data_IF_557510327918
#
_entry.id   IF_557510327918
#
_cell.length_a   1.000
_cell.length_b   1.000
_cell.length_c   1.000
_cell.angle_alpha   90.00
_cell.angle_beta   90.00
_cell.angle_gamma   90.00
#
_symmetry.space_group_name_H-M   'P 1'
#
loop_
_entity.id
_entity.type
_entity.pdbx_description
1 polymer ?
#
# COMPACT_ATOMS: atom_id res chain seq x y z
N UNK A 1 -5.67 -27.19 10.17
CA UNK A 1 -5.31 -26.04 10.78
C UNK A 1 -3.65 -25.77 10.17
N UNK A 2 -2.96 -26.75 10.00
CA UNK A 2 -1.72 -27.05 9.07
C UNK A 2 -1.82 -25.95 7.83
N UNK A 3 -2.67 -26.17 7.10
CA UNK A 3 -2.42 -25.76 5.55
C UNK A 3 -3.40 -24.34 5.50
N UNK A 4 -3.86 -23.74 6.51
CA UNK A 4 -4.42 -22.39 6.98
C UNK A 4 -3.37 -21.39 7.00
N UNK A 5 -2.48 -22.19 7.96
CA UNK A 5 -1.06 -21.55 8.86
C UNK A 5 -0.04 -21.34 7.32
N UNK A 6 0.29 -22.29 6.85
CA UNK A 6 0.89 -22.29 5.03
C UNK A 6 0.46 -21.37 4.16
N UNK A 7 -0.91 -21.31 4.28
CA UNK A 7 -1.19 -20.04 3.33
C UNK A 7 -0.97 -18.52 3.53
N UNK A 8 -1.15 -18.44 5.04
CA UNK A 8 -0.74 -17.05 5.31
C UNK A 8 0.76 -16.83 5.46
N UNK A 9 1.25 -17.64 5.89
CA UNK A 9 2.93 -17.69 5.59
C UNK A 9 3.12 -17.32 3.78
N UNK A 10 2.26 -18.09 3.37
CA UNK A 10 3.07 -17.55 1.65
C UNK A 10 2.22 -16.24 1.80
N UNK A 11 1.06 -15.67 1.95
CA UNK A 11 0.33 -14.43 1.77
C UNK A 11 1.55 -13.59 2.63
N UNK A 12 1.73 -13.53 3.51
CA UNK A 12 2.93 -12.61 4.18
C UNK A 12 4.60 -12.49 3.42
N UNK A 13 5.00 -13.46 3.04
CA UNK A 13 5.92 -13.81 2.07
C UNK A 13 5.36 -13.22 0.78
N UNK A 14 4.43 -13.34 0.18
CA UNK A 14 4.46 -12.32 -1.03
C UNK A 14 4.43 -10.80 -0.92
N UNK A 15 3.81 -10.09 0.37
CA UNK A 15 3.40 -8.75 0.75
C UNK A 15 4.66 -8.48 0.91
N UNK A 16 5.88 -9.31 1.34
CA UNK A 16 7.64 -9.22 1.98
C UNK A 16 8.11 -8.76 0.73
N UNK A 17 7.95 -9.63 -0.25
CA UNK A 17 8.73 -9.43 -1.71
C UNK A 17 8.30 -8.45 -2.32
N UNK A 18 6.70 -8.10 -2.48
CA UNK A 18 5.72 -7.18 -3.44
C UNK A 18 6.76 -5.95 -2.81
N UNK A 19 6.90 -5.23 -1.74
CA UNK A 19 7.57 -4.03 -1.32
C UNK A 19 8.84 -4.16 -2.20
N UNK A 20 9.52 -5.46 -1.64
CA UNK A 20 11.15 -4.93 -2.76
C UNK A 20 11.21 -4.84 -3.89
N UNK A 21 10.16 -5.59 -4.34
CA UNK A 21 9.70 -5.71 -5.69
C UNK A 21 9.48 -4.29 -6.52
N UNK A 22 8.82 -3.08 -5.42
CA UNK A 22 9.08 -2.20 -5.83
C UNK A 22 10.41 -1.09 -5.83
N UNK A 23 10.78 -1.78 -4.78
CA UNK A 23 12.30 -0.73 -4.54
C UNK A 23 13.09 -1.21 -5.75
N UNK A 24 13.21 -2.49 -6.18
CA UNK A 24 13.96 -3.22 -7.20
C UNK A 24 14.29 -2.05 -8.58
N UNK A 25 12.71 -1.84 -8.65
CA UNK A 25 12.01 -1.41 -9.77
C UNK A 25 12.16 0.33 -10.19
N UNK A 26 11.99 0.85 -9.03
CA UNK A 26 11.84 2.34 -8.75
C UNK A 26 13.56 2.74 -8.62
N UNK A 27 14.35 1.79 -7.78
CA UNK A 27 15.11 2.45 -7.57
C UNK A 27 16.61 1.85 -7.55
N UNK A 28 17.48 2.30 -7.89
CA UNK A 28 18.82 1.94 -8.37
C UNK A 28 19.42 1.44 -7.00
N UNK A 29 20.32 0.04 -7.07
CA UNK A 29 21.07 -0.60 -6.01
C UNK A 29 22.36 0.25 -5.66
N UNK A 30 22.52 0.01 -4.50
CA UNK A 30 23.62 0.29 -4.00
C UNK A 30 24.74 -0.24 -4.84
N UNK A 31 24.89 -1.42 -4.80
CA UNK A 31 26.10 -2.50 -5.63
C UNK A 31 25.64 -3.61 -6.48
N UNK A 32 25.92 -4.11 -7.56
CA UNK A 32 25.19 -4.84 -8.23
C UNK A 32 26.47 -6.89 -8.11
N UNK A 33 26.85 -6.00 -6.86
CA UNK A 33 27.60 -7.38 -6.29
C UNK A 33 26.71 -8.52 -5.70
N UNK A 34 27.05 -9.88 -6.15
CA UNK A 34 26.58 -11.17 -5.95
C UNK A 34 25.49 -11.21 -4.14
N UNK A 35 27.12 -10.97 -3.16
CA UNK A 35 26.83 -10.94 -2.12
C UNK A 35 25.75 -10.33 -1.71
N UNK A 36 25.38 -8.75 -2.17
CA UNK A 36 24.45 -8.11 -1.72
C UNK A 36 22.99 -8.55 -2.01
N UNK A 37 22.72 -9.59 -3.22
CA UNK A 37 21.38 -9.88 -3.54
C UNK A 37 21.42 -11.23 -2.90
N UNK A 38 22.39 -11.86 -2.45
CA UNK A 38 22.06 -12.90 -0.90
C UNK A 38 21.89 -12.26 0.03
N UNK A 39 22.35 -11.07 0.63
CA UNK A 39 22.37 -10.01 1.93
C UNK A 39 20.70 -9.90 1.72
N UNK A 40 20.41 -9.39 0.48
CA UNK A 40 19.04 -8.75 0.23
C UNK A 40 17.78 -9.68 0.64
N UNK A 41 18.33 -11.54 0.03
CA UNK A 41 17.48 -12.44 -0.32
C UNK A 41 16.92 -12.71 1.35
N UNK A 42 18.40 -12.89 2.37
CA UNK A 42 18.16 -13.34 3.35
C UNK A 42 17.11 -12.10 4.12
N UNK A 43 17.54 -10.39 3.95
CA UNK A 43 17.00 -9.56 4.75
C UNK A 43 15.33 -9.82 4.51
N UNK A 44 14.86 -10.47 3.37
CA UNK A 44 13.35 -10.45 3.12
C UNK A 44 12.81 -11.33 4.14
N UNK A 45 13.17 -12.68 4.20
CA UNK A 45 13.13 -13.88 5.31
C UNK A 45 13.17 -13.69 6.50
N UNK A 46 13.91 -12.87 6.45
CA UNK A 46 14.10 -12.64 8.24
C UNK A 46 12.91 -11.73 8.41
N UNK A 47 12.66 -10.60 7.84
CA UNK A 47 11.32 -9.58 7.45
C UNK A 47 10.20 -10.56 7.47
N UNK A 48 9.93 -11.35 6.63
CA UNK A 48 8.74 -12.10 6.60
C UNK A 48 8.57 -13.04 7.59
N UNK A 49 9.66 -13.60 8.24
CA UNK A 49 9.55 -14.16 9.82
C UNK A 49 9.09 -13.29 10.93
N UNK A 50 9.74 -12.21 10.66
CA UNK A 50 9.10 -10.95 11.95
C UNK A 50 7.85 -11.20 11.83
N UNK A 51 7.47 -10.68 10.20
CA UNK A 51 5.59 -10.82 10.22
C UNK A 51 4.53 -11.58 10.36
N UNK A 52 5.28 -13.02 10.28
CA UNK A 52 4.52 -14.01 10.36
C UNK A 52 4.27 -14.13 12.01
N UNK A 53 5.16 -14.50 13.13
CA UNK A 53 5.20 -14.32 14.66
C UNK A 53 4.82 -13.51 14.71
N UNK A 54 4.75 -12.16 14.55
CA UNK A 54 3.71 -11.18 14.82
C UNK A 54 1.81 -11.69 14.80
N UNK A 55 1.83 -12.09 13.52
CA UNK A 55 0.66 -12.30 13.23
C UNK A 55 0.21 -13.40 13.58
N UNK A 56 1.01 -14.36 14.24
CA UNK A 56 0.46 -15.40 15.35
C UNK A 56 0.12 -14.84 16.57
N UNK A 57 0.89 -14.69 17.25
CA UNK A 57 0.85 -13.76 19.06
C UNK A 57 0.64 -13.33 19.05
N UNK A 58 -0.12 -11.95 18.63
CA UNK A 58 -0.57 -10.53 19.28
C UNK A 58 -1.55 -10.20 18.48
N UNK A 59 -1.95 -9.68 17.27
CA UNK A 59 -3.11 -9.51 16.25
C UNK A 59 -2.81 -9.06 15.05
N UNK A 60 -3.36 -9.72 14.16
CA UNK A 60 -3.33 -9.38 13.16
C UNK A 60 -2.92 -7.97 12.00
N UNK A 61 -3.55 -7.01 13.00
CA UNK A 61 -3.42 -5.37 12.69
C UNK A 61 -2.72 -4.90 14.25
N UNK A 62 -2.05 -4.71 14.43
CA UNK A 62 -1.42 -4.05 15.43
C UNK A 62 -0.57 -2.81 14.68
N UNK A 63 -1.08 -1.59 15.43
CA UNK A 63 -0.38 -0.17 14.62
C UNK A 63 1.00 -0.42 14.73
N UNK A 64 1.09 -0.25 16.06
CA UNK A 64 2.79 -0.24 16.56
C UNK A 64 3.75 -0.99 15.80
N UNK A 65 3.11 -2.17 15.56
CA UNK A 65 4.06 -3.31 14.56
C UNK A 65 4.11 -2.51 13.24
N UNK A 66 2.60 -2.23 12.55
CA UNK A 66 3.29 -1.50 10.98
C UNK A 66 4.10 -0.87 10.96
N UNK A 67 4.35 -0.38 11.85
CA UNK A 67 4.99 1.80 12.27
C UNK A 67 6.78 0.91 11.96
N UNK A 68 6.62 -0.03 13.01
CA UNK A 68 8.12 -0.76 13.45
C UNK A 68 8.53 -1.73 11.94
N UNK A 69 7.55 -2.34 11.13
CA UNK A 69 7.78 -3.03 9.64
C UNK A 69 8.26 -1.87 9.05
N UNK A 70 7.53 -1.29 8.61
CA UNK A 70 7.77 0.54 7.90
C UNK A 70 9.05 1.12 7.82
N UNK A 71 9.79 1.29 9.37
CA UNK A 71 11.16 1.73 9.65
C UNK A 71 11.49 0.50 9.35
N UNK A 72 11.56 -0.72 9.63
CA UNK A 72 12.63 -1.58 9.42
C UNK A 72 13.13 -1.82 7.72
N UNK A 73 11.71 -2.17 7.03
CA UNK A 73 11.92 -2.12 5.62
C UNK A 73 12.86 -1.23 4.70
N UNK A 74 11.91 0.04 5.44
CA UNK A 74 13.00 1.44 5.17
C UNK A 74 14.35 1.54 5.69
N UNK A 75 15.09 1.10 6.48
CA UNK A 75 16.50 0.99 7.16
C UNK A 75 17.21 -0.40 6.03
N UNK A 76 16.45 -1.31 5.89
CA UNK A 76 16.95 -1.80 4.80
C UNK A 76 17.06 -1.59 3.37
N UNK A 77 15.72 -0.83 3.51
CA UNK A 77 16.06 -0.10 1.65
C UNK A 77 17.10 0.84 1.41
N UNK A 78 17.39 1.34 2.44
CA UNK A 78 18.64 2.71 2.69
C UNK A 78 20.13 1.50 2.46
N UNK A 79 19.81 0.59 3.05
CA UNK A 79 21.26 -0.30 3.46
C UNK A 79 21.49 -0.42 2.05
N UNK A 80 20.33 -1.41 1.06
CA UNK A 80 20.40 -1.75 -0.42
C UNK A 80 20.46 -0.93 -1.46
N UNK A 81 19.60 0.38 -1.50
CA UNK A 81 19.28 1.10 -2.36
C UNK A 81 19.56 2.32 -2.35
N UNK A 82 20.29 2.97 -3.25
CA UNK A 82 20.65 4.50 -3.40
C UNK A 82 18.85 5.76 -3.40
N UNK A 83 18.30 5.25 -1.65
CA UNK A 83 17.25 6.00 -1.71
C UNK A 83 17.72 6.97 -0.78
N UNK A 84 16.71 8.20 -0.42
CA UNK A 84 16.85 9.11 0.70
C UNK A 84 15.58 8.86 1.77
N UNK A 85 16.29 8.64 2.63
CA UNK A 85 15.28 8.37 4.10
C UNK A 85 14.56 8.70 3.79
N UNK A 86 14.13 9.81 3.39
CA UNK A 86 11.91 10.15 2.91
C UNK A 86 11.86 9.55 2.07
N UNK A 87 12.40 9.46 1.00
CA UNK A 87 11.87 8.82 -0.41
C UNK A 87 11.16 7.45 0.02
N UNK A 88 12.41 6.53 0.30
CA UNK A 88 11.96 5.06 1.14
C UNK A 88 11.02 5.17 1.86
N UNK A 89 11.21 5.78 3.61
CA UNK A 89 9.76 5.93 4.09
C UNK A 89 8.44 6.15 3.40
N UNK A 90 8.37 6.93 2.71
CA UNK A 90 7.12 7.66 2.21
C UNK A 90 6.64 6.38 1.27
N UNK A 91 7.78 5.49 0.55
CA UNK A 91 7.29 4.26 -0.47
C UNK A 91 7.00 3.66 -0.03
N UNK A 92 7.60 3.15 1.52
CA UNK A 92 6.99 1.88 2.57
C UNK A 92 5.88 2.00 3.28
N UNK A 93 5.87 3.45 4.12
CA UNK A 93 4.50 3.98 4.14
C UNK A 93 3.59 3.62 3.34
N UNK A 94 3.34 3.86 2.17
CA UNK A 94 2.16 4.23 1.09
C UNK A 94 1.72 2.80 1.41
N UNK A 95 3.06 1.77 0.64
CA UNK A 95 3.15 0.20 0.78
C UNK A 95 1.98 0.00 1.80
N UNK A 96 2.55 -0.32 2.85
CA UNK A 96 1.75 -1.09 4.23
C UNK A 96 0.32 -0.61 4.22
N UNK A 97 0.45 0.95 4.60
CA UNK A 97 -0.68 1.65 4.89
C UNK A 97 -1.96 1.17 3.87
N UNK A 98 -1.42 1.38 1.88
CA UNK A 98 -2.83 0.84 1.36
C UNK A 98 -3.06 -0.68 1.60
N UNK A 99 -2.04 -1.32 2.07
CA UNK A 99 -2.54 -2.88 2.02
C UNK A 99 -3.54 -2.80 3.08
N UNK A 100 -2.50 -2.45 4.41
CA UNK A 100 -3.91 -2.25 5.67
C UNK A 100 -5.11 -2.04 5.49
N UNK A 101 -5.02 -1.03 4.78
CA UNK A 101 -6.62 -0.21 4.46
C UNK A 101 -7.30 -1.13 3.67
N UNK A 102 -7.12 -1.92 2.72
CA UNK A 102 -7.67 -2.51 1.65
C UNK A 102 -8.18 -3.71 2.71
N UNK A 103 -7.25 -4.19 3.35
CA UNK A 103 -7.53 -5.54 4.48
C UNK A 103 -8.56 -5.27 4.93
N UNK A 104 -8.85 -4.19 6.03
CA UNK A 104 -9.58 -3.58 6.85
C UNK A 104 -10.97 -2.97 6.16
N UNK A 105 -10.58 -2.64 4.85
CA UNK A 105 -12.15 -2.32 3.94
C UNK A 105 -12.91 -3.36 3.45
N UNK A 106 -12.11 -4.57 2.81
CA UNK A 106 -13.19 -5.83 2.19
C UNK A 106 -13.18 -6.62 4.18
N UNK A 107 -12.62 -6.90 4.74
CA UNK A 107 -12.90 -6.86 6.41
C UNK A 107 -14.78 -6.50 6.39
N UNK A 108 -15.13 -5.24 6.30
CA UNK A 108 -16.11 -4.32 6.63
C UNK A 108 -17.02 -5.19 5.23
N UNK A 109 -16.36 -4.78 4.11
CA UNK A 109 -17.70 -5.53 2.87
C UNK A 109 -18.12 -6.76 3.33
N UNK A 110 -16.96 -7.38 3.78
CA UNK A 110 -17.29 -8.99 4.18
C UNK A 110 -18.53 -8.99 5.20
N UNK A 111 -18.39 -8.05 5.90
CA UNK A 111 -19.35 -8.05 7.77
C UNK A 111 -20.68 -7.32 6.97
N UNK A 112 -20.64 -6.23 5.56
CA UNK A 112 -21.80 -5.75 5.44
C UNK A 112 -22.59 -7.19 4.02
N UNK A 113 -22.13 -7.77 4.07
CA UNK A 113 -22.56 -8.88 2.62
C UNK A 113 -23.00 -9.78 3.95
N UNK A 114 -22.10 -10.09 4.90
CA UNK A 114 -22.83 -11.70 5.37
C UNK A 114 -23.72 -10.98 6.69
N UNK A 115 -24.03 -9.71 6.90
CA UNK A 115 -24.88 -9.40 8.11
C UNK A 115 -24.40 -9.44 9.58
N UNK A 116 -23.04 -10.17 9.98
CA UNK A 116 -22.55 -10.56 10.98
C UNK A 116 -21.90 -9.77 12.08
N UNK A 117 -22.54 -8.83 12.85
CA UNK A 117 -21.60 -7.60 13.59
C UNK A 117 -20.05 -8.19 14.20
N UNK A 118 -19.78 -9.10 14.05
CA UNK A 118 -18.96 -9.38 15.35
C UNK A 118 -17.55 -9.83 13.94
N UNK A 119 -18.19 -9.97 12.52
CA UNK A 119 -16.98 -10.75 11.10
C UNK A 119 -15.24 -10.13 11.90
N UNK A 120 -15.62 -8.57 11.68
CA UNK A 120 -13.86 -8.09 11.95
C UNK A 120 -13.20 -8.30 12.89
N UNK A 121 -14.11 -7.91 14.26
CA UNK A 121 -13.31 -8.76 15.40
C UNK A 121 -13.06 -9.91 15.47
N UNK A 122 -13.68 -10.81 14.99
CA UNK A 122 -13.23 -12.64 14.72
C UNK A 122 -12.07 -12.75 13.87
N UNK A 123 -12.19 -11.91 12.43
CA UNK A 123 -11.00 -11.80 11.47
C UNK A 123 -9.71 -11.71 12.26
N UNK A 124 -9.68 -10.27 13.29
CA UNK A 124 -8.52 -9.64 13.94
C UNK A 124 -7.50 -11.01 14.42
N UNK A 125 -8.31 -11.59 15.66
CA UNK A 125 -7.95 -12.57 16.89
C UNK A 125 -7.80 -13.89 16.43
N UNK A 126 -9.09 -14.75 15.41
CA UNK A 126 -9.08 -15.90 15.38
C UNK A 126 -8.34 -16.09 13.39
N UNK A 127 -7.74 -17.54 13.59
CA UNK A 127 -7.52 -18.02 12.10
C UNK A 127 -8.34 -18.53 11.24
N UNK A 128 -9.59 -17.74 10.91
CA UNK A 128 -10.15 -17.86 9.60
C UNK A 128 -10.11 -18.48 8.12
N UNK A 129 -11.00 -19.27 7.79
CA UNK A 129 -10.92 -18.96 5.98
C UNK A 129 -11.30 -17.56 5.49
N UNK A 130 -11.99 -17.26 6.17
CA UNK A 130 -12.68 -15.91 5.81
C UNK A 130 -11.36 -14.79 5.95
N UNK A 131 -10.79 -15.06 7.17
CA UNK A 131 -9.30 -14.39 7.11
C UNK A 131 -8.70 -14.36 5.85
N UNK A 132 -8.23 -15.53 5.07
CA UNK A 132 -7.29 -15.32 4.35
C UNK A 132 -8.18 -15.11 3.21
N UNK A 133 -9.55 -15.46 3.06
CA UNK A 133 -10.25 -14.96 1.90
C UNK A 133 -9.93 -13.13 1.54
N UNK A 134 -9.84 -12.30 2.73
CA UNK A 134 -9.89 -11.08 2.63
C UNK A 134 -8.49 -10.67 2.39
N UNK A 135 -7.40 -11.47 2.96
CA UNK A 135 -5.83 -11.05 2.77
C UNK A 135 -6.32 -11.29 0.91
N UNK A 136 -6.29 -12.61 0.72
CA UNK A 136 -5.77 -12.69 -0.83
C UNK A 136 -6.61 -11.74 -1.78
N UNK A 137 -7.70 -11.37 -1.33
CA UNK A 137 -8.47 -10.39 -2.12
C UNK A 137 -7.91 -9.20 -1.86
N UNK A 138 -7.17 -8.18 -1.05
CA UNK A 138 -6.62 -7.62 -1.19
C UNK A 138 -5.07 -7.20 -1.23
N UNK A 139 -4.48 -9.01 -1.70
CA UNK A 139 -3.26 -8.52 -1.72
C UNK A 139 -3.41 -8.65 -3.85
N UNK A 140 -4.16 -9.34 -4.14
CA UNK A 140 -4.49 -9.63 -5.69
C UNK A 140 -5.02 -7.90 -6.01
N UNK A 141 -5.35 -6.77 -5.08
CA UNK A 141 -5.82 -5.66 -5.76
C UNK A 141 -4.20 -5.06 -5.46
N UNK A 142 -3.51 -5.03 -4.79
CA UNK A 142 -2.32 -4.51 -4.57
C UNK A 142 -1.11 -5.09 -5.94
N UNK A 143 -1.21 -6.13 -6.26
CA UNK A 143 -0.41 -6.91 -7.54
C UNK A 143 -0.92 -6.03 -7.96
N UNK A 144 -2.02 -6.21 -8.74
CA UNK A 144 -2.70 -5.32 -9.64
C UNK A 144 -2.42 -3.71 -10.07
N UNK A 145 -2.25 -3.08 -8.95
CA UNK A 145 -1.93 -1.84 -8.58
C UNK A 145 -0.27 -1.84 -8.42
N UNK A 146 0.63 -2.86 -8.39
CA UNK A 146 1.53 -2.89 -8.65
C UNK A 146 2.18 -3.13 -9.92
N UNK A 147 1.73 -3.85 -10.42
CA UNK A 147 2.08 -3.92 -11.93
C UNK A 147 1.48 -3.00 -12.61
N UNK A 148 0.45 -2.21 -12.51
CA UNK A 148 -0.06 -0.71 -13.20
C UNK A 148 1.18 0.05 -13.13
N UNK A 149 1.99 0.43 -11.80
CA UNK A 149 2.78 1.26 -11.05
C UNK A 149 3.95 0.72 -12.40
N UNK A 150 4.21 -0.71 -12.54
CA UNK A 150 5.65 -1.15 -13.28
C UNK A 150 4.99 -0.72 -14.70
N UNK A 151 4.40 -1.00 -14.94
CA UNK A 151 3.96 -0.94 -16.76
C UNK A 151 3.73 1.08 -16.96
N UNK A 152 3.97 1.51 -16.18
CA UNK A 152 3.64 3.05 -16.22
C UNK A 152 4.75 4.01 -15.17
N UNK A 153 5.64 3.09 -14.89
CA UNK A 153 7.02 3.43 -14.40
C UNK A 153 7.65 4.96 -14.62
N UNK A 154 7.49 5.42 -15.58
CA UNK A 154 8.29 6.91 -15.82
C UNK A 154 6.87 7.93 -15.36
N UNK A 155 5.69 7.63 -15.64
CA UNK A 155 4.87 8.60 -15.31
C UNK A 155 5.25 8.70 -13.65
N UNK A 156 4.86 7.12 -12.95
CA UNK A 156 4.68 7.49 -11.84
C UNK A 156 6.08 8.11 -10.95
N UNK A 157 7.46 7.74 -11.38
CA UNK A 157 8.13 7.81 -11.23
C UNK A 157 8.64 9.50 -10.80
N UNK A 158 7.64 10.56 -12.25
CA UNK A 158 7.63 11.77 -12.49
C UNK A 158 6.27 12.50 -11.02
N UNK A 159 5.39 11.37 -10.98
CA UNK A 159 4.55 11.91 -10.02
C UNK A 159 5.12 11.99 -8.46
N UNK A 160 6.48 10.91 -8.03
CA UNK A 160 7.13 10.74 -7.05
C UNK A 160 8.05 11.66 -6.98
N UNK A 161 8.35 12.58 -7.87
CA UNK A 161 9.58 13.61 -7.54
C UNK A 161 8.61 14.85 -7.67
N UNK A 162 7.50 15.04 -8.55
CA UNK A 162 7.45 16.23 -8.35
C UNK A 162 6.24 16.69 -7.60
N UNK A 163 5.45 15.72 -6.93
CA UNK A 163 3.69 15.81 -5.98
C UNK A 163 4.09 15.20 -4.55
N UNK A 164 5.65 15.04 -4.33
CA UNK A 164 5.75 14.63 -2.93
C UNK A 164 5.09 15.17 -1.73
N UNK A 165 4.52 16.33 -1.89
CA UNK A 165 4.17 16.22 -0.88
C UNK A 165 2.45 16.19 -0.93
N UNK A 166 1.74 15.86 -2.14
CA UNK A 166 0.76 14.81 -2.26
C UNK A 166 0.60 13.69 -2.21
N UNK A 167 1.80 12.85 -2.22
CA UNK A 167 2.25 11.55 -1.67
C UNK A 167 2.21 11.52 -0.36
N UNK A 168 2.74 12.67 0.43
CA UNK A 168 2.86 12.61 1.47
C UNK A 168 1.48 12.72 2.49
N UNK A 169 0.60 13.93 2.10
CA UNK A 169 -0.90 13.83 2.44
C UNK A 169 -1.18 12.87 2.20
N UNK A 170 -1.42 12.25 1.12
CA UNK A 170 -2.34 10.55 0.96
C UNK A 170 -2.02 9.45 1.77
N UNK A 171 -0.20 9.15 2.07
CA UNK A 171 0.30 8.47 3.29
C UNK A 171 -0.63 9.26 4.57
N UNK A 172 -0.71 10.17 4.67
CA UNK A 172 -0.92 11.11 6.19
C UNK A 172 -2.62 10.70 6.30
N UNK A 173 -3.33 10.88 5.20
CA UNK A 173 -4.71 10.36 5.35
C UNK A 173 -5.15 8.85 5.34
N UNK A 174 -4.24 7.95 5.00
CA UNK A 174 -4.70 6.33 4.83
C UNK A 174 -4.29 6.21 6.38
N UNK A 175 -3.33 7.12 6.78
CA UNK A 175 -2.76 6.49 8.25
C UNK A 175 -4.36 6.79 9.48
N UNK A 176 -4.74 8.54 8.98
CA UNK A 176 -5.37 8.84 10.06
C UNK A 176 -6.90 8.38 9.71
N UNK A 177 -7.11 7.84 8.55
CA UNK A 177 -8.51 6.97 8.16
C UNK A 177 -7.97 5.25 9.09
N UNK A 178 -7.05 4.54 9.13
CA UNK A 178 -6.54 3.26 10.00
C UNK A 178 -7.01 4.10 11.31
N UNK A 179 -6.47 5.21 11.95
CA UNK A 179 -6.17 5.51 12.82
C UNK A 179 -8.00 5.69 13.57
N UNK A 180 -8.67 5.95 12.78
CA UNK A 180 -10.00 6.13 13.36
C UNK A 180 -11.11 4.69 12.95
N UNK A 181 -10.11 3.62 12.04
CA UNK A 181 -10.83 2.29 12.22
C UNK A 181 -10.33 1.51 13.70
N UNK A 182 -9.35 2.09 13.94
CA UNK A 182 -8.98 1.29 15.09
C UNK A 182 -9.25 1.81 16.64
N UNK A 183 -9.67 3.48 16.85
CA UNK A 183 -10.58 3.69 17.69
C UNK A 183 -12.11 3.13 18.42
N UNK A 184 -12.49 2.47 16.88
CA UNK A 184 -13.82 1.57 17.05
C UNK A 184 -13.17 0.06 17.73
N UNK A 185 -12.78 -0.59 17.63
CA UNK A 185 -11.80 -1.33 17.75
C UNK A 185 -12.09 -1.64 19.56
N UNK A 186 -11.75 -0.61 20.13
CA UNK A 186 -10.95 -0.01 21.54
C UNK A 186 -12.38 0.53 21.57
N UNK A 187 -13.52 0.78 21.19
CA UNK A 187 -14.94 1.42 21.85
C UNK A 187 -15.82 0.73 21.54
N UNK A 188 -15.81 -0.79 21.42
CA UNK A 188 -17.23 -1.64 20.95
C UNK A 188 -18.02 -1.89 22.63
N UNK A 189 -18.01 -0.36 23.27
CA UNK A 189 -18.72 -0.02 24.22
C UNK A 189 -19.34 1.07 24.28
N UNK A 190 -20.45 1.24 22.99
CA UNK A 190 -21.19 2.28 23.36
C UNK A 190 -22.75 1.81 22.19
N UNK A 191 -23.24 1.21 22.31
CA UNK A 191 -24.56 0.73 21.54
C UNK A 191 -24.69 2.34 20.39
N UNK A 192 -24.40 2.09 19.46
CA UNK A 192 -25.62 2.81 18.32
C UNK A 192 -25.47 2.32 16.92
N UNK A 193 -26.25 1.74 16.21
CA UNK A 193 -26.69 0.99 15.38
C UNK A 193 -26.25 1.91 13.75
N UNK A 194 -25.28 3.14 14.12
CA UNK A 194 -25.49 4.44 13.28
C UNK A 194 -23.99 4.70 12.74
N UNK A 195 -23.43 3.96 13.10
CA UNK A 195 -21.60 4.49 12.78
C UNK A 195 -21.45 3.91 11.75
N UNK A 196 -22.25 2.77 10.75
CA UNK A 196 -21.94 1.53 9.65
C UNK A 196 -21.16 2.50 8.17
N UNK A 197 -21.83 3.87 8.22
CA UNK A 197 -22.33 3.80 6.83
C UNK A 197 -20.51 5.04 6.75
N UNK A 198 -20.51 5.49 7.76
CA UNK A 198 -19.62 6.68 7.92
C UNK A 198 -17.89 5.98 7.51
N UNK A 199 -17.55 4.21 8.11
CA UNK A 199 -17.25 3.75 7.83
C UNK A 199 -16.61 3.47 6.63
N UNK A 200 -17.35 2.55 6.30
CA UNK A 200 -17.22 2.46 4.00
C UNK A 200 -17.25 3.68 3.67
N UNK A 201 -17.88 4.72 3.72
CA UNK A 201 -17.53 6.03 3.32
C UNK A 201 -16.55 6.47 3.06
N UNK A 202 -15.36 6.80 4.19
CA UNK A 202 -14.28 7.11 4.35
C UNK A 202 -13.04 6.38 3.59
N UNK A 203 -13.18 5.30 3.68
CA UNK A 203 -12.42 4.62 2.92
C UNK A 203 -12.78 4.40 1.29
N UNK A 204 -13.78 4.88 0.74
CA UNK A 204 -14.68 5.04 -0.42
C UNK A 204 -13.93 6.14 -0.86
N UNK A 205 -14.26 7.09 -0.18
CA UNK A 205 -13.40 8.81 -0.14
C UNK A 205 -12.18 8.97 -0.24
N UNK A 206 -11.25 7.89 -0.02
CA UNK A 206 -9.86 7.61 -0.21
C UNK A 206 -9.81 7.18 -1.36
N UNK A 207 -10.24 5.94 -1.94
CA UNK A 207 -10.19 5.80 -2.96
C UNK A 207 -10.58 6.41 -3.94
N UNK A 208 -11.89 7.21 -3.93
CA UNK A 208 -12.24 8.23 -4.87
C UNK A 208 -11.23 9.30 -4.60
N UNK A 209 -10.64 9.80 -3.73
CA UNK A 209 -9.08 10.98 -3.89
C UNK A 209 -8.54 10.36 -4.96
N UNK A 210 -7.56 9.17 -4.64
CA UNK A 210 -6.53 8.40 -5.26
C UNK A 210 -6.90 8.03 -6.86
N UNK A 211 -8.31 7.69 -7.65
CA UNK A 211 -8.99 7.87 -8.39
C UNK A 211 -9.06 9.22 -8.76
N UNK A 212 -9.26 9.88 -8.61
CA UNK A 212 -9.02 11.52 -8.89
C UNK A 212 -7.76 12.39 -9.16
N UNK A 213 -6.88 11.97 -8.39
CA UNK A 213 -5.42 12.13 -8.25
C UNK A 213 -4.76 11.18 -9.71
N UNK A 214 -5.26 10.30 -9.85
CA UNK A 214 -4.72 9.11 -11.02
C UNK A 214 -5.11 9.91 -12.74
N UNK A 215 -6.54 10.47 -12.51
CA UNK A 215 -7.48 11.21 -13.46
C UNK A 215 -6.94 12.56 -13.47
N UNK A 216 -6.71 13.17 -12.71
CA UNK A 216 -5.86 14.74 -12.43
C UNK A 216 -4.60 14.33 -13.01
N UNK A 217 -3.84 13.60 -13.19
CA UNK A 217 -2.46 12.74 -13.81
C UNK A 217 -2.37 13.12 -15.04
N UNK A 218 -3.50 12.35 -15.17
CA UNK A 218 -3.68 11.68 -17.08
C UNK A 218 -4.47 12.94 -17.35
N UNK A 219 -5.09 13.69 -16.87
CA UNK A 219 -5.57 15.51 -17.69
C UNK A 219 -4.68 16.11 -18.08
N UNK A 220 -3.85 16.50 -16.60
CA UNK A 220 -2.76 16.80 -16.63
C UNK A 220 -1.43 16.93 -18.23
N UNK A 221 -1.41 15.55 -17.84
CA UNK A 221 -0.94 14.95 -19.16
C UNK A 221 -1.45 15.23 -20.43
N UNK A 222 -2.67 14.87 -20.67
CA UNK A 222 -3.58 15.09 -22.18
C UNK A 222 -3.33 16.88 -22.15
N UNK A 223 -3.48 18.00 -21.13
CA UNK A 223 -2.80 19.15 -21.23
C UNK A 223 -1.53 19.76 -21.60
N UNK A 224 -0.60 19.17 -20.75
CA UNK A 224 0.43 19.35 -21.86
C UNK A 224 1.00 18.89 -22.52
N UNK A 225 0.73 17.61 -23.49
CA UNK A 225 0.50 17.26 -24.89
C UNK A 225 0.01 18.05 -25.81
N UNK A 226 -1.25 18.55 -25.42
CA UNK A 226 -1.83 19.42 -26.59
C UNK A 226 -1.45 21.24 -26.35
N UNK A 227 -0.40 21.31 -25.39
CA UNK A 227 0.86 22.74 -25.12
C UNK A 227 1.46 22.30 -26.06
N UNK A 228 2.42 21.14 -25.94
CA UNK A 228 3.46 20.64 -26.61
C UNK A 228 3.26 20.57 -28.69
N UNK A 229 2.03 20.18 -28.57
CA UNK A 229 1.62 19.50 -29.80
C UNK A 229 1.16 21.16 -30.76
N UNK A 230 0.53 22.22 -29.90
CA UNK A 230 0.20 23.83 -30.19
C UNK A 230 1.07 24.22 -30.34
N UNK A 231 2.14 23.83 -29.55
CA UNK A 231 3.86 24.58 -29.84
C UNK A 231 4.44 24.59 -30.80
N UNK A 232 4.87 23.24 -30.92
CA UNK A 232 5.20 22.78 -32.31
C UNK A 232 4.22 22.81 -33.44
N UNK A 233 3.30 23.17 -33.31
CA UNK A 233 2.40 23.91 -35.08
C UNK A 233 2.99 25.44 -35.12
N UNK A 234 3.28 26.15 -33.93
CA UNK A 234 3.41 27.66 -33.92
C UNK A 234 4.99 27.57 -34.12
N UNK A 235 5.85 26.68 -33.71
CA UNK A 235 7.41 26.91 -34.25
C UNK A 235 7.57 25.90 -36.26
N UNK A 236 6.42 25.26 -36.67
CA UNK A 236 6.58 24.93 -37.80
C UNK A 236 6.10 25.75 -38.87
N UNK A 237 5.30 26.72 -38.25
CA UNK A 237 4.68 27.87 -39.28
C UNK A 237 5.23 29.05 -38.88
N UNK A 238 6.40 29.30 -38.04
CA UNK A 238 7.27 30.42 -38.16
C UNK A 238 8.72 29.89 -38.72
N UNK A 239 9.08 28.97 -39.17
CA UNK A 239 9.91 28.32 -39.74
C UNK A 239 9.42 28.38 -41.26
N UNK A 240 8.47 28.62 -42.04
CA UNK A 240 8.27 28.74 -43.16
C UNK A 240 7.54 30.24 -43.75
N UNK A 241 8.06 30.74 -42.80
CA UNK A 241 7.98 32.55 -42.85
C UNK A 241 9.37 32.87 -43.77
#
# INVERSE_FOLDING_TARGET
MIGMRLAQWLLTAAEMCGVFYIFLMFFERRSEKMWNSVLLGIMIVVLSGLTVWQREDTAMYSRYFMLACILAVTVAALAFFRTGFWKGLLATALYFETVYFLDVLSGYLGQLATGDEDFVAVIQKVLNPERLFVMTVSRLLVLGAVLAAVHYKGIVKNIFVRYKLVVAVFVLLEHIGLLYCDQVFYFSVVKKRRIDIYFVFFPLLILFVLILTIVFCIWKRRMNWRISVSGTRWRRKAIKK
#
